data_IF_950251066535
#
_entry.id   IF_950251066535
#
_cell.length_a   1.000
_cell.length_b   1.000
_cell.length_c   1.000
_cell.angle_alpha   90.00
_cell.angle_beta   90.00
_cell.angle_gamma   90.00
#
_symmetry.space_group_name_H-M   'P 1'
#
loop_
_entity.id
_entity.type
_entity.pdbx_description
1 polymer ?
#
# COMPACT_ATOMS: atom_id res chain seq x y z
N UNK A 1 26.59 5.84 25.22
CA UNK A 1 25.35 6.31 26.33
C UNK A 1 23.86 5.94 25.30
N UNK A 2 23.55 4.77 25.31
CA UNK A 2 22.20 4.35 24.63
C UNK A 2 20.95 4.65 25.49
N UNK A 3 20.39 5.08 24.54
CA UNK A 3 18.82 4.95 24.59
C UNK A 3 18.01 4.66 23.51
N UNK A 4 17.47 3.86 23.09
CA UNK A 4 16.50 3.18 22.22
C UNK A 4 15.28 3.50 22.73
N UNK A 5 14.22 4.46 22.29
CA UNK A 5 12.84 4.41 22.31
C UNK A 5 11.80 3.30 21.94
N UNK A 6 11.38 2.70 23.01
CA UNK A 6 10.53 1.65 23.01
C UNK A 6 9.59 1.93 23.00
N UNK A 7 8.02 1.55 22.12
CA UNK A 7 6.83 1.05 21.81
C UNK A 7 6.25 1.10 23.18
N UNK A 8 4.94 1.57 23.43
CA UNK A 8 4.15 1.03 24.56
C UNK A 8 3.63 0.00 24.56
N UNK A 9 3.86 -0.53 26.52
CA UNK A 9 3.83 -1.94 26.78
C UNK A 9 1.94 -2.05 26.73
N UNK A 10 1.57 -3.41 26.24
CA UNK A 10 0.82 -4.06 27.34
C UNK A 10 1.06 -5.59 26.96
N UNK A 11 1.64 -5.86 28.12
CA UNK A 11 1.71 -7.78 28.43
C UNK A 11 0.76 -7.96 29.67
N UNK A 12 0.36 -9.22 30.11
CA UNK A 12 -0.11 -9.78 30.94
C UNK A 12 -2.17 -10.17 30.79
N UNK A 13 -2.01 -11.03 30.02
CA UNK A 13 -2.65 -12.03 31.07
C UNK A 13 -2.86 -13.75 30.28
N UNK A 14 -1.76 -14.52 30.32
CA UNK A 14 -1.86 -15.85 31.32
C UNK A 14 -2.38 -16.20 32.58
N UNK A 15 -3.47 -16.85 32.56
CA UNK A 15 -4.06 -17.37 33.58
C UNK A 15 -5.43 -16.73 34.28
N UNK A 16 -6.53 -17.60 33.29
CA UNK A 16 -7.95 -17.27 33.23
C UNK A 16 -8.32 -18.67 33.38
N UNK A 17 -7.48 -19.71 32.75
CA UNK A 17 -7.93 -20.94 32.58
C UNK A 17 -8.57 -21.54 33.97
N UNK A 18 -8.22 -20.96 35.32
CA UNK A 18 -8.15 -21.65 36.20
C UNK A 18 -9.32 -21.19 37.42
N UNK A 19 -10.35 -20.58 37.41
CA UNK A 19 -11.54 -19.95 37.62
C UNK A 19 -12.92 -20.94 37.55
N UNK A 20 -13.10 -21.49 36.68
CA UNK A 20 -14.50 -21.57 36.42
C UNK A 20 -15.12 -23.20 36.77
N UNK A 21 -13.46 -23.93 37.34
CA UNK A 21 -13.91 -25.52 37.42
C UNK A 21 -14.48 -26.14 39.22
N UNK A 22 -14.58 -24.98 39.82
CA UNK A 22 -14.28 -25.49 40.86
C UNK A 22 -15.70 -25.40 41.84
N UNK A 23 -17.28 -25.14 40.93
CA UNK A 23 -18.41 -25.36 42.03
C UNK A 23 -18.82 -26.35 41.05
N UNK A 24 -18.83 -27.33 40.70
CA UNK A 24 -19.39 -28.76 40.42
C UNK A 24 -19.14 -29.96 40.28
N UNK A 25 -18.88 -30.19 42.06
CA UNK A 25 -19.09 -31.20 42.62
C UNK A 25 -19.94 -31.22 43.91
N UNK A 26 -21.03 -32.10 44.07
CA UNK A 26 -21.76 -32.68 44.47
C UNK A 26 -23.05 -32.54 44.78
N UNK A 27 -23.62 -33.36 43.90
CA UNK A 27 -24.85 -34.19 44.23
C UNK A 27 -25.38 -34.85 42.98
N UNK A 28 -25.22 -36.28 43.42
CA UNK A 28 -25.73 -37.00 42.34
C UNK A 28 -25.59 -37.68 40.67
N UNK A 29 -24.77 -38.36 40.79
CA UNK A 29 -24.58 -39.56 39.46
C UNK A 29 -26.19 -39.94 39.15
N UNK A 30 -26.41 -39.92 37.40
CA UNK A 30 -27.25 -40.90 36.89
C UNK A 30 -28.07 -40.34 36.68
N UNK A 31 -28.32 -38.84 35.90
CA UNK A 31 -30.04 -38.78 34.97
C UNK A 31 -30.22 -37.36 33.89
N UNK A 32 -29.08 -37.08 33.16
CA UNK A 32 -28.97 -36.11 32.17
C UNK A 32 -27.61 -36.44 31.03
N UNK A 33 -27.76 -37.52 30.27
CA UNK A 33 -27.21 -38.14 29.28
C UNK A 33 -28.21 -37.81 27.86
N UNK A 34 -28.89 -37.39 27.87
CA UNK A 34 -30.22 -37.48 27.22
C UNK A 34 -30.89 -35.59 27.10
N UNK A 35 -30.21 -34.71 27.08
CA UNK A 35 -30.26 -33.51 26.47
C UNK A 35 -29.42 -33.00 25.38
N UNK A 36 -30.19 -33.64 24.07
CA UNK A 36 -30.19 -32.63 23.12
C UNK A 36 -28.53 -32.82 22.11
N UNK A 37 -28.14 -33.63 21.30
CA UNK A 37 -27.18 -33.40 20.38
C UNK A 37 -27.38 -32.31 19.18
N UNK A 38 -28.93 -32.22 19.02
CA UNK A 38 -29.93 -31.69 18.15
C UNK A 38 -29.50 -30.62 18.16
N UNK A 39 -30.05 -29.38 19.60
CA UNK A 39 -29.96 -28.41 20.21
C UNK A 39 -28.43 -27.93 19.89
N UNK A 40 -27.23 -28.60 20.28
CA UNK A 40 -25.28 -28.25 20.20
C UNK A 40 -25.92 -28.11 18.70
N UNK A 41 -26.25 -29.00 17.81
CA UNK A 41 -25.60 -28.73 16.39
C UNK A 41 -26.70 -27.41 15.71
N UNK A 42 -27.25 -26.69 15.99
CA UNK A 42 -28.44 -25.37 15.91
C UNK A 42 -27.61 -24.68 16.21
N UNK A 43 -27.27 -24.72 17.58
CA UNK A 43 -26.38 -23.33 18.45
C UNK A 43 -25.01 -23.12 17.24
N UNK A 44 -24.57 -24.60 17.44
CA UNK A 44 -23.19 -24.49 16.27
C UNK A 44 -23.58 -23.63 15.24
N UNK A 45 -24.40 -24.29 14.54
CA UNK A 45 -25.07 -23.21 12.96
C UNK A 45 -25.12 -22.05 13.21
N UNK A 46 -25.82 -21.60 14.51
CA UNK A 46 -26.37 -19.74 14.35
C UNK A 46 -24.87 -19.46 14.93
N UNK A 47 -23.96 -19.81 14.95
CA UNK A 47 -22.92 -19.20 15.74
C UNK A 47 -21.90 -19.02 14.93
N UNK A 48 -21.53 -20.59 13.90
CA UNK A 48 -20.69 -20.04 12.56
C UNK A 48 -21.51 -19.05 11.73
N UNK A 49 -22.82 -19.00 11.49
CA UNK A 49 -22.98 -18.10 11.04
C UNK A 49 -22.62 -16.75 11.06
N UNK A 50 -22.58 -16.38 12.28
CA UNK A 50 -22.25 -15.01 12.93
C UNK A 50 -20.90 -15.01 12.59
N UNK A 51 -19.99 -16.04 13.27
CA UNK A 51 -18.10 -15.63 12.93
C UNK A 51 -18.31 -15.90 11.32
N UNK A 52 -19.00 -16.16 10.49
CA UNK A 52 -18.98 -15.74 9.15
C UNK A 52 -19.20 -14.61 8.52
N UNK A 53 -20.20 -13.83 9.45
CA UNK A 53 -20.82 -12.51 9.05
C UNK A 53 -19.86 -11.57 9.76
N UNK A 54 -19.36 -12.06 10.95
CA UNK A 54 -17.72 -11.04 11.28
C UNK A 54 -17.03 -10.75 10.34
N UNK A 55 -16.59 -11.99 9.50
CA UNK A 55 -15.33 -12.36 8.62
C UNK A 55 -15.58 -11.13 7.59
N UNK A 56 -17.07 -11.57 6.98
CA UNK A 56 -17.71 -10.37 6.10
C UNK A 56 -17.46 -9.09 6.56
N UNK A 57 -17.73 -8.51 7.94
CA UNK A 57 -17.53 -7.01 8.21
C UNK A 57 -16.25 -6.86 8.59
N UNK A 58 -15.04 -7.53 7.99
CA UNK A 58 -13.85 -7.51 8.35
C UNK A 58 -13.60 -6.56 7.34
N UNK A 59 -13.95 -4.73 7.15
CA UNK A 59 -13.43 -3.86 6.38
C UNK A 59 -12.36 -3.76 6.40
N UNK A 60 -11.79 -4.04 4.55
CA UNK A 60 -10.57 -3.67 4.13
C UNK A 60 -9.23 -3.40 4.53
N UNK A 61 -9.02 -3.87 5.54
CA UNK A 61 -6.93 -3.70 5.93
C UNK A 61 -6.14 -4.45 4.36
N UNK A 62 -6.31 -3.85 3.06
CA UNK A 62 -5.43 -4.13 2.10
C UNK A 62 -4.39 -4.80 2.78
N UNK A 63 -4.40 -5.94 3.01
CA UNK A 63 -2.62 -6.24 3.39
C UNK A 63 -1.59 -6.11 1.92
N UNK A 64 -1.81 -5.21 1.22
CA UNK A 64 -1.06 -4.44 0.95
C UNK A 64 -0.03 -3.19 1.34
N UNK A 65 1.15 -3.46 1.32
CA UNK A 65 2.26 -2.85 1.40
C UNK A 65 1.62 -1.43 1.39
N UNK A 66 1.87 -0.33 2.43
CA UNK A 66 1.66 1.17 2.47
C UNK A 66 2.37 1.49 0.81
N UNK A 67 1.36 2.22 0.19
CA UNK A 67 2.49 2.76 -1.31
C UNK A 67 3.12 4.10 -0.71
N UNK A 68 4.28 3.79 -0.58
CA UNK A 68 5.26 5.23 -0.46
C UNK A 68 5.38 6.08 -1.96
N UNK A 69 4.34 5.99 -2.54
CA UNK A 69 4.32 6.46 -4.29
C UNK A 69 2.99 7.48 -4.70
N UNK A 70 3.23 8.20 -5.23
CA UNK A 70 2.11 9.09 -5.94
C UNK A 70 1.71 8.72 -7.24
N UNK A 71 0.96 8.43 -7.98
CA UNK A 71 0.70 7.52 -9.23
C UNK A 71 0.81 9.11 -10.18
N UNK A 72 1.51 9.03 -11.16
CA UNK A 72 1.75 9.69 -12.60
C UNK A 72 1.48 9.01 -13.92
N UNK A 73 1.85 10.10 -14.35
CA UNK A 73 1.44 10.10 -16.11
C UNK A 73 2.66 10.31 -17.08
N UNK A 74 3.63 10.32 -17.61
CA UNK A 74 4.01 10.81 -18.73
C UNK A 74 3.69 11.61 -19.67
N UNK A 75 3.51 13.06 -19.58
CA UNK A 75 2.94 13.43 -21.26
C UNK A 75 3.25 13.68 -22.31
N UNK A 76 4.79 13.89 -21.76
CA UNK A 76 5.51 14.20 -23.10
C UNK A 76 6.86 14.41 -22.61
N UNK A 77 7.43 15.28 -24.20
CA UNK A 77 8.80 15.73 -23.79
C UNK A 77 8.41 17.49 -23.32
N UNK A 78 9.22 18.31 -23.09
CA UNK A 78 9.47 19.27 -23.04
C UNK A 78 9.39 20.09 -24.88
N UNK A 79 8.52 20.97 -25.36
CA UNK A 79 8.95 21.09 -26.63
C UNK A 79 8.22 22.68 -27.05
N UNK A 80 8.29 23.42 -28.07
CA UNK A 80 8.29 24.27 -28.51
C UNK A 80 7.50 23.99 -30.06
N UNK A 81 6.59 25.15 -30.61
CA UNK A 81 5.97 24.73 -31.73
C UNK A 81 6.93 23.50 -32.86
N UNK A 82 8.22 23.53 -32.94
CA UNK A 82 8.72 23.23 -33.29
C UNK A 82 9.99 21.83 -33.52
N UNK A 83 10.55 22.34 -32.43
CA UNK A 83 11.47 21.34 -31.69
C UNK A 83 10.87 21.01 -30.28
N UNK A 84 11.35 19.60 -30.20
CA UNK A 84 11.41 18.37 -28.88
C UNK A 84 12.87 18.33 -28.30
N UNK A 85 12.50 18.64 -26.45
CA UNK A 85 13.88 18.48 -26.09
C UNK A 85 13.87 16.99 -25.10
N UNK A 86 13.98 16.28 -25.65
CA UNK A 86 13.95 14.56 -25.36
C UNK A 86 14.65 14.73 -23.55
N UNK A 87 15.48 15.40 -23.64
CA UNK A 87 16.33 15.40 -22.14
C UNK A 87 15.53 15.79 -20.72
N UNK A 88 14.17 16.66 -21.17
CA UNK A 88 13.19 16.68 -20.12
C UNK A 88 12.19 16.23 -20.50
N UNK A 89 11.78 15.33 -19.93
CA UNK A 89 9.91 14.91 -19.92
C UNK A 89 8.88 15.67 -18.58
N UNK A 90 7.92 15.59 -19.52
CA UNK A 90 6.50 16.42 -18.65
C UNK A 90 6.16 15.36 -17.91
N UNK A 91 5.43 15.75 -16.65
CA UNK A 91 4.86 14.59 -15.83
C UNK A 91 3.59 15.03 -14.97
N UNK A 92 2.44 14.79 -15.12
CA UNK A 92 1.12 15.33 -14.49
C UNK A 92 1.32 13.82 -13.18
N UNK A 93 1.36 14.79 -12.20
CA UNK A 93 0.80 13.90 -10.86
C UNK A 93 -0.49 13.55 -10.54
N UNK A 94 -1.06 12.56 -9.99
CA UNK A 94 -2.88 12.38 -9.76
C UNK A 94 -2.87 13.56 -8.38
N UNK A 95 -3.72 14.18 -8.48
CA UNK A 95 -3.92 15.14 -7.36
C UNK A 95 -3.62 16.27 -7.17
N UNK A 96 -3.00 16.81 -8.62
CA UNK A 96 -2.00 18.09 -8.50
C UNK A 96 -2.88 18.70 -9.20
N UNK A 97 -3.43 19.73 -8.92
CA UNK A 97 -4.08 20.92 -10.19
C UNK A 97 -3.13 22.18 -10.57
N UNK A 98 -2.81 22.36 -8.95
CA UNK A 98 -2.20 23.77 -9.12
C UNK A 98 -0.91 23.89 -9.36
N UNK A 99 -0.14 25.43 -9.57
CA UNK A 99 1.22 25.42 -9.47
C UNK A 99 1.70 25.15 -8.44
N UNK A 100 1.38 25.74 -7.34
CA UNK A 100 1.73 25.81 -5.27
C UNK A 100 2.03 24.66 -5.03
N UNK A 101 0.57 23.62 -5.55
CA UNK A 101 0.94 21.85 -5.00
C UNK A 101 2.21 21.21 -5.45
N UNK A 102 2.36 21.90 -6.72
CA UNK A 102 3.79 20.80 -7.66
C UNK A 102 5.00 21.46 -6.50
N UNK A 103 5.59 22.03 -5.45
CA UNK A 103 6.00 22.57 -4.71
C UNK A 103 6.98 21.37 -3.82
N UNK A 104 5.57 20.52 -3.45
CA UNK A 104 5.85 19.84 -2.39
C UNK A 104 6.60 18.43 -3.21
N UNK A 105 6.39 18.39 -4.42
CA UNK A 105 6.83 17.04 -5.42
C UNK A 105 8.14 17.56 -6.17
N UNK A 106 9.26 18.92 -5.54
CA UNK A 106 10.01 19.81 -6.66
C UNK A 106 11.20 18.36 -5.67
N UNK A 107 12.46 17.82 -6.37
CA UNK A 107 13.33 16.80 -6.12
C UNK A 107 13.02 15.98 -5.96
N UNK A 108 11.59 15.44 -5.73
CA UNK A 108 11.34 13.20 -5.26
C UNK A 108 12.13 13.07 -6.28
N UNK A 109 12.17 11.66 -6.24
CA UNK A 109 12.52 10.66 -7.34
C UNK A 109 11.03 10.28 -7.98
N UNK A 110 11.40 9.80 -9.31
CA UNK A 110 10.52 9.10 -10.30
C UNK A 110 11.01 8.35 -10.79
N UNK A 111 10.21 7.25 -10.88
CA UNK A 111 10.22 5.89 -11.40
C UNK A 111 9.72 5.32 -12.34
N UNK A 112 9.83 4.81 -13.83
CA UNK A 112 9.13 4.36 -14.67
C UNK A 112 9.43 3.12 -14.93
N UNK A 113 8.72 1.82 -15.04
CA UNK A 113 8.72 0.42 -14.89
C UNK A 113 7.98 0.16 -16.53
N UNK A 114 9.12 -0.59 -16.85
CA UNK A 114 8.40 -0.91 -18.13
C UNK A 114 9.13 -2.68 -18.21
N UNK A 115 8.44 -3.47 -19.28
CA UNK A 115 8.73 -4.57 -19.53
C UNK A 115 9.84 -5.03 -20.67
N UNK A 116 10.82 -5.50 -20.28
CA UNK A 116 11.55 -5.87 -21.41
C UNK A 116 11.98 -7.47 -21.31
N UNK A 117 12.80 -7.90 -22.42
CA UNK A 117 12.58 -9.32 -22.85
C UNK A 117 13.42 -10.09 -21.54
N UNK A 118 13.15 -10.96 -20.85
CA UNK A 118 13.74 -12.10 -19.78
C UNK A 118 15.50 -12.29 -20.43
N UNK A 119 16.74 -12.15 -19.38
CA UNK A 119 17.81 -12.47 -19.54
C UNK A 119 18.17 -13.34 -18.14
N UNK A 120 19.15 -13.90 -17.89
CA UNK A 120 19.89 -14.66 -17.13
C UNK A 120 19.74 -13.55 -15.72
N UNK A 121 20.23 -12.30 -16.33
CA UNK A 121 20.67 -10.90 -15.68
C UNK A 121 19.37 -10.21 -15.08
N UNK A 122 18.60 -10.83 -15.80
CA UNK A 122 17.15 -10.15 -15.34
C UNK A 122 15.68 -11.17 -14.91
N UNK A 123 15.67 -11.97 -14.63
CA UNK A 123 14.57 -12.97 -14.86
C UNK A 123 13.12 -12.25 -14.85
N UNK A 124 12.90 -11.26 -14.08
CA UNK A 124 11.49 -10.41 -13.82
C UNK A 124 11.34 -9.71 -15.01
N UNK A 125 12.13 -9.18 -16.13
CA UNK A 125 11.93 -8.99 -17.06
C UNK A 125 11.40 -7.33 -16.92
N UNK A 126 11.65 -6.36 -16.02
CA UNK A 126 11.19 -5.33 -15.67
C UNK A 126 12.62 -4.83 -16.01
N UNK A 127 12.47 -3.79 -16.37
CA UNK A 127 13.30 -2.25 -16.26
C UNK A 127 12.84 -1.61 -16.05
N UNK A 128 13.80 -0.85 -14.70
CA UNK A 128 13.08 0.61 -13.87
C UNK A 128 14.17 1.76 -14.45
N UNK A 129 13.27 3.05 -15.25
CA UNK A 129 14.44 4.17 -15.46
C UNK A 129 13.99 4.83 -14.61
N UNK A 130 15.36 5.29 -13.76
CA UNK A 130 15.11 6.42 -12.72
C UNK A 130 15.11 7.90 -12.77
N UNK A 131 14.67 9.10 -12.12
CA UNK A 131 14.80 10.24 -12.59
C UNK A 131 14.20 10.65 -11.15
N UNK A 132 14.85 12.30 -11.89
CA UNK A 132 14.39 13.26 -10.40
C UNK A 132 13.40 14.77 -10.87
N UNK A 133 12.44 14.90 -10.12
CA UNK A 133 11.09 15.92 -10.49
C UNK A 133 12.15 17.15 -10.37
N UNK A 134 12.37 18.15 -11.09
CA UNK A 134 13.06 19.69 -11.01
C UNK A 134 12.38 20.56 -11.07
N UNK A 135 11.45 20.83 -12.16
CA UNK A 135 10.79 22.10 -11.62
C UNK A 135 9.35 22.07 -12.11
N UNK A 136 8.14 22.91 -12.10
CA UNK A 136 7.04 22.97 -12.05
C UNK A 136 7.09 22.99 -13.50
N UNK A 137 5.82 22.84 -14.63
CA UNK A 137 5.09 22.96 -16.20
C UNK A 137 4.07 23.83 -15.80
N UNK A 138 4.08 24.60 -16.30
CA UNK A 138 2.49 25.70 -16.42
C UNK A 138 2.08 25.83 -15.17
N UNK A 139 0.65 26.54 -15.59
CA UNK A 139 -0.12 26.46 -13.77
C UNK A 139 -1.31 25.52 -13.72
N UNK A 140 -0.96 24.27 -14.31
CA UNK A 140 -1.68 22.92 -14.39
C UNK A 140 -1.63 21.81 -13.35
N UNK A 141 -0.35 22.02 -12.72
CA UNK A 141 0.03 21.19 -11.82
C UNK A 141 1.06 20.14 -12.69
N UNK A 142 1.59 20.61 -13.66
CA UNK A 142 2.68 19.79 -14.43
C UNK A 142 3.83 20.27 -14.48
N UNK A 143 4.92 19.06 -14.04
CA UNK A 143 6.05 18.91 -13.65
C UNK A 143 7.02 18.84 -14.60
N UNK A 144 8.53 18.88 -14.82
CA UNK A 144 9.78 18.95 -15.41
C UNK A 144 10.37 18.16 -15.02
N UNK A 145 10.56 16.63 -15.10
CA UNK A 145 11.45 15.49 -14.47
C UNK A 145 12.93 15.24 -15.72
N UNK A 146 13.81 14.87 -14.73
CA UNK A 146 14.76 14.34 -15.83
C UNK A 146 14.87 12.99 -15.51
N UNK A 147 14.96 12.59 -16.09
CA UNK A 147 15.67 10.82 -15.93
C UNK A 147 17.44 10.94 -16.45
N UNK A 148 17.53 9.36 -15.98
CA UNK A 148 18.82 9.36 -15.85
C UNK A 148 19.24 8.81 -17.03
N UNK A 149 18.37 7.93 -17.69
CA UNK A 149 18.63 8.18 -19.10
C UNK A 149 17.14 8.46 -20.00
N UNK A 150 17.04 9.49 -20.95
CA UNK A 150 16.34 9.73 -21.57
C UNK A 150 15.48 8.74 -21.41
N UNK A 151 13.91 8.98 -21.67
CA UNK A 151 12.52 8.03 -21.77
C UNK A 151 12.61 8.33 -23.89
N UNK A 152 12.34 6.54 -23.82
CA UNK A 152 11.81 6.44 -25.19
C UNK A 152 10.45 7.26 -25.46
N UNK A 153 9.89 7.54 -26.82
CA UNK A 153 8.63 8.18 -27.13
C UNK A 153 7.71 7.19 -26.84
N UNK A 154 7.56 5.83 -26.91
CA UNK A 154 6.51 4.70 -26.07
C UNK A 154 6.31 4.87 -24.80
N UNK A 155 7.29 5.38 -23.67
CA UNK A 155 6.79 5.46 -22.83
C UNK A 155 5.72 6.79 -22.22
N UNK A 156 5.34 7.98 -23.61
CA UNK A 156 4.35 8.68 -23.64
C UNK A 156 3.17 8.37 -23.07
N UNK A 157 1.69 8.59 -22.54
CA UNK A 157 1.11 8.21 -22.02
C UNK A 157 1.18 6.88 -20.47
N UNK A 158 2.59 6.18 -20.51
CA UNK A 158 3.01 5.49 -19.51
C UNK A 158 2.88 5.90 -18.07
N UNK A 159 2.14 5.29 -17.10
CA UNK A 159 2.15 5.37 -15.65
C UNK A 159 3.35 5.44 -15.18
N UNK A 160 4.10 6.55 -14.42
CA UNK A 160 5.29 6.62 -12.92
C UNK A 160 4.48 6.62 -11.96
N UNK A 161 6.10 6.46 -11.29
CA UNK A 161 5.50 6.60 -9.86
C UNK A 161 6.70 7.53 -9.38
N UNK A 162 5.73 8.74 -8.58
CA UNK A 162 6.48 9.32 -8.08
C UNK A 162 6.86 9.18 -6.15
N UNK A 163 8.22 8.98 -6.02
CA UNK A 163 8.22 8.21 -4.60
C UNK A 163 8.24 10.19 -3.85
N UNK A 164 7.58 9.34 -2.58
CA UNK A 164 7.71 10.59 -1.52
C UNK A 164 9.05 11.20 -0.99
N UNK A 165 10.28 10.10 -1.19
CA UNK A 165 11.69 10.66 -0.84
C UNK A 165 12.15 11.36 -2.33
N UNK A 166 13.02 12.48 -1.63
CA UNK A 166 13.63 12.56 -0.42
C UNK A 166 12.47 13.44 0.17
N UNK A 167 12.66 13.02 1.43
CA UNK A 167 11.97 13.94 2.33
C UNK A 167 12.27 15.29 2.09
N UNK A 168 11.62 16.37 2.62
CA UNK A 168 11.68 17.60 2.31
C UNK A 168 10.75 18.76 3.21
N UNK A 169 10.00 17.79 3.91
CA UNK A 169 8.93 18.17 5.16
C UNK A 169 9.43 18.51 6.42
#
# INVERSE_FOLDING_TARGET
MITSTSSPFITNNDNESGFIEKELTVIDDGLVSSYNNEMKSDIMKELKKIVKEIDNDQWMYDSSSPMLYTKGVVLGYRRSKVSQYNNISLVKIEGVVTRKDTRYYLGKKVAIARRVKQTEKNPKGVKIVWGKICKPHGNSGAVQARFSKNLPPKAMGAKLRVMMFPSAI
#
